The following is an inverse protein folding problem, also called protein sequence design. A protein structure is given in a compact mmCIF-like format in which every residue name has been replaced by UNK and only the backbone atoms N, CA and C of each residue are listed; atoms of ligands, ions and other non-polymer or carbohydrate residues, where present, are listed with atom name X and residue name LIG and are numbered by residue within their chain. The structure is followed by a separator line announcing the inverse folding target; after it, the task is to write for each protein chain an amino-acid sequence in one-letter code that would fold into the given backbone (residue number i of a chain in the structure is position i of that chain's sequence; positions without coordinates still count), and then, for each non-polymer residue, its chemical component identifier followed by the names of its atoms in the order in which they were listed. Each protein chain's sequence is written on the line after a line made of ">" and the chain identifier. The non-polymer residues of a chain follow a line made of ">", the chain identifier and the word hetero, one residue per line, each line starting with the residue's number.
data_IF_299432034687
#
_entry.id   IF_299432034687
#
_cell.length_a   1.000
_cell.length_b   1.000
_cell.length_c   1.000
_cell.angle_alpha   90.00
_cell.angle_beta   90.00
_cell.angle_gamma   90.00
#
_symmetry.space_group_name_H-M   'P 1'
#
loop_
_entity.id
_entity.type
_entity.pdbx_description
1 polymer ?
#
# COMPACT_ATOMS: atom_id res chain seq x y z
N UNK A 1 -10.94 21.13 -36.90
CA UNK A 1 -10.68 22.39 -36.00
C UNK A 1 -10.70 21.86 -34.77
N UNK A 2 -10.14 22.00 -34.26
CA UNK A 2 -10.03 21.74 -32.61
C UNK A 2 -11.18 22.68 -31.75
N UNK A 3 -11.94 21.70 -30.89
CA UNK A 3 -13.37 22.39 -30.74
C UNK A 3 -12.38 23.59 -29.41
N UNK A 4 -13.34 24.52 -28.54
CA UNK A 4 -13.51 25.56 -28.19
C UNK A 4 -13.14 25.09 -26.55
N UNK A 5 -13.31 23.80 -26.39
CA UNK A 5 -13.28 22.73 -25.12
C UNK A 5 -12.09 22.30 -24.92
N UNK A 6 -11.57 21.82 -26.26
CA UNK A 6 -10.12 21.33 -25.78
C UNK A 6 -8.93 22.04 -26.09
N UNK A 7 -9.22 23.68 -26.68
CA UNK A 7 -8.43 24.88 -26.23
C UNK A 7 -8.52 25.28 -24.85
N UNK A 8 -9.48 25.21 -24.23
CA UNK A 8 -9.39 25.74 -23.25
C UNK A 8 -9.02 24.83 -22.11
N UNK A 9 -8.80 22.93 -22.42
CA UNK A 9 -8.44 22.38 -21.87
C UNK A 9 -6.50 22.50 -21.77
N UNK A 10 -6.60 22.19 -23.01
CA UNK A 10 -4.65 22.19 -23.25
C UNK A 10 -4.34 23.45 -22.96
N UNK A 11 -4.67 24.57 -22.69
CA UNK A 11 -4.48 26.01 -21.63
C UNK A 11 -4.62 26.31 -20.63
N UNK A 12 -5.37 25.12 -19.65
CA UNK A 12 -5.71 25.39 -18.49
C UNK A 12 -4.62 24.95 -17.60
N UNK A 13 -3.70 25.77 -16.61
CA UNK A 13 -3.10 24.87 -15.76
C UNK A 13 -3.41 24.39 -14.63
N UNK A 14 -4.98 23.68 -14.55
CA UNK A 14 -5.18 23.17 -13.47
C UNK A 14 -6.56 22.13 -14.16
N UNK A 15 -6.52 22.08 -14.95
CA UNK A 15 -7.29 20.77 -16.02
C UNK A 15 -6.54 20.15 -16.65
N UNK A 16 -6.41 18.77 -16.06
CA UNK A 16 -5.73 18.11 -17.04
C UNK A 16 -6.59 16.78 -17.91
N UNK A 17 -7.23 16.08 -17.18
CA UNK A 17 -8.40 15.47 -17.83
C UNK A 17 -9.48 15.62 -17.32
N UNK A 18 -10.23 15.43 -18.45
CA UNK A 18 -11.89 15.21 -17.85
C UNK A 18 -12.47 13.83 -18.49
N UNK A 19 -13.16 13.69 -16.98
CA UNK A 19 -13.57 12.21 -16.76
C UNK A 19 -15.36 12.53 -16.51
N UNK A 20 -16.03 11.01 -17.87
CA UNK A 20 -17.39 10.71 -16.93
C UNK A 20 -17.15 9.92 -16.38
N UNK A 21 -17.96 10.26 -15.31
CA UNK A 21 -18.24 9.84 -14.05
C UNK A 21 -18.87 8.82 -13.86
N UNK A 22 -20.17 8.23 -15.20
CA UNK A 22 -20.67 7.19 -15.30
C UNK A 22 -20.04 6.22 -15.75
N UNK A 23 -19.14 6.35 -17.04
CA UNK A 23 -18.83 5.12 -17.55
C UNK A 23 -16.63 5.20 -16.94
N UNK A 24 -16.41 6.09 -16.10
CA UNK A 24 -14.86 6.52 -15.81
C UNK A 24 -14.16 6.45 -16.98
N UNK A 25 -15.05 7.02 -18.21
CA UNK A 25 -14.14 7.25 -19.27
C UNK A 25 -13.50 8.35 -19.29
N UNK A 26 -11.94 8.57 -19.76
CA UNK A 26 -11.35 9.86 -20.02
C UNK A 26 -12.06 10.12 -21.62
N UNK A 27 -12.51 11.33 -21.84
CA UNK A 27 -13.49 12.40 -22.46
C UNK A 27 -12.29 13.19 -23.00
N UNK A 28 -11.74 14.07 -22.15
CA UNK A 28 -10.61 14.73 -22.47
C UNK A 28 -9.50 15.02 -21.98
N UNK A 29 -8.28 15.46 -22.89
CA UNK A 29 -7.20 14.81 -22.02
C UNK A 29 -5.78 16.21 -22.70
N UNK A 30 -5.44 16.78 -22.22
CA UNK A 30 -4.87 18.15 -22.49
C UNK A 30 -3.26 18.03 -22.73
N UNK A 31 -3.12 18.20 -24.16
CA UNK A 31 -1.17 18.25 -23.87
C UNK A 31 -0.50 17.50 -22.75
N UNK A 32 -0.51 18.37 -22.12
CA UNK A 32 0.70 18.24 -20.68
C UNK A 32 0.36 17.20 -20.31
N UNK A 33 -0.76 16.75 -19.88
CA UNK A 33 -0.99 15.16 -19.39
C UNK A 33 -0.60 14.01 -20.43
N UNK A 34 -0.66 14.17 -21.43
CA UNK A 34 -0.33 13.07 -22.22
C UNK A 34 1.66 13.37 -21.73
N UNK A 35 2.25 14.21 -21.73
CA UNK A 35 3.76 14.45 -21.58
C UNK A 35 4.07 14.10 -20.43
N UNK A 36 3.41 14.48 -19.09
CA UNK A 36 4.04 13.91 -17.80
C UNK A 36 3.42 12.74 -17.50
N UNK A 37 2.33 11.96 -18.18
CA UNK A 37 1.94 10.22 -18.62
C UNK A 37 2.47 9.41 -18.95
N UNK A 38 3.17 10.10 -19.99
CA UNK A 38 3.71 9.20 -21.40
C UNK A 38 2.62 8.67 -21.87
N UNK A 39 1.64 8.97 -22.53
CA UNK A 39 0.62 8.26 -23.31
C UNK A 39 0.87 9.83 -24.14
N UNK A 40 0.22 9.33 -25.44
CA UNK A 40 -0.65 10.17 -26.22
C UNK A 40 -1.73 10.42 -26.07
N UNK A 41 -2.52 11.64 -26.53
CA UNK A 41 -3.61 11.87 -25.99
C UNK A 41 -4.71 11.11 -26.45
N UNK A 42 -4.49 10.28 -27.44
CA UNK A 42 -5.90 9.20 -27.98
C UNK A 42 -5.59 8.16 -27.26
N UNK A 43 -4.30 7.74 -27.02
CA UNK A 43 -4.50 6.85 -25.76
C UNK A 43 -4.88 6.82 -24.79
N UNK A 44 -4.96 8.37 -24.24
CA UNK A 44 -5.35 8.81 -22.97
C UNK A 44 -7.15 8.30 -23.00
N UNK A 45 -7.56 8.94 -23.84
CA UNK A 45 -8.63 8.73 -24.60
C UNK A 45 -9.59 7.62 -24.71
N UNK A 46 -8.44 6.48 -24.97
CA UNK A 46 -9.15 5.05 -25.11
C UNK A 46 -8.93 4.49 -23.53
N UNK A 47 -8.97 5.15 -22.18
CA UNK A 47 -8.37 4.35 -21.07
C UNK A 47 -9.71 4.56 -19.70
N UNK A 48 -9.92 3.89 -19.21
CA UNK A 48 -10.97 4.69 -18.01
C UNK A 48 -9.70 5.19 -17.50
N UNK A 49 -9.89 6.15 -16.65
CA UNK A 49 -9.10 7.14 -15.55
C UNK A 49 -8.69 5.69 -14.44
N UNK A 50 -9.22 5.17 -14.08
CA UNK A 50 -8.88 3.63 -13.40
C UNK A 50 -7.77 3.31 -14.00
N UNK A 51 -7.22 2.95 -15.43
CA UNK A 51 -6.53 2.26 -15.93
C UNK A 51 -5.03 3.12 -16.20
N UNK A 52 -4.96 4.72 -15.30
CA UNK A 52 -4.10 5.28 -15.47
C UNK A 52 -3.35 5.69 -14.13
N UNK A 53 -4.49 6.40 -13.59
CA UNK A 53 -4.12 6.64 -11.97
C UNK A 53 -4.16 4.74 -11.43
N UNK A 54 -2.50 4.84 -10.15
CA UNK A 54 -2.51 3.29 -9.81
C UNK A 54 -2.72 3.56 -8.42
N UNK A 55 -3.06 4.67 -7.67
CA UNK A 55 -3.31 4.24 -6.29
C UNK A 55 -4.20 3.93 -5.98
N UNK A 56 -4.57 3.03 -4.70
CA UNK A 56 -5.92 2.54 -4.70
C UNK A 56 -6.52 3.76 -4.02
N UNK A 57 -6.39 4.95 -3.35
CA UNK A 57 -6.91 5.80 -3.37
C UNK A 57 -8.16 6.42 -4.61
N UNK A 58 -7.05 6.39 -5.53
CA UNK A 58 -7.82 7.27 -6.90
C UNK A 58 -8.87 6.20 -7.35
N UNK A 59 -8.55 5.00 -7.15
CA UNK A 59 -9.23 3.99 -7.54
C UNK A 59 -10.66 4.18 -6.83
N UNK A 60 -10.83 4.08 -5.84
CA UNK A 60 -11.84 4.12 -4.64
C UNK A 60 -12.61 5.82 -4.84
N UNK A 61 -11.54 6.34 -5.10
CA UNK A 61 -12.32 7.97 -5.08
C UNK A 61 -13.01 7.42 -6.16
N UNK A 62 -12.58 7.17 -7.61
CA UNK A 62 -13.48 7.37 -8.67
C UNK A 62 -14.40 6.52 -8.80
N UNK A 63 -14.25 5.18 -7.94
CA UNK A 63 -15.75 4.27 -7.74
C UNK A 63 -16.69 4.90 -6.92
N UNK A 64 -16.76 5.99 -5.86
CA UNK A 64 -17.43 6.59 -4.84
C UNK A 64 -17.86 7.32 -5.78
N UNK A 65 -17.51 8.33 -7.20
CA UNK A 65 -17.84 9.20 -7.91
C UNK A 65 -18.86 9.04 -8.90
N UNK A 66 -18.47 7.48 -9.23
CA UNK A 66 -19.43 6.88 -10.02
C UNK A 66 -20.06 6.33 -9.45
N UNK A 67 -20.09 6.17 -8.20
CA UNK A 67 -21.43 6.01 -7.09
C UNK A 67 -22.45 7.06 -6.65
N UNK A 68 -22.24 8.02 -6.98
CA UNK A 68 -22.52 9.63 -6.78
C UNK A 68 -22.33 10.25 -5.61
N UNK A 69 -21.28 9.81 -5.01
CA UNK A 69 -20.67 9.96 -3.83
C UNK A 69 -19.30 10.61 -3.96
N UNK A 70 -19.92 11.94 -3.67
CA UNK A 70 -18.69 13.17 -4.36
C UNK A 70 -18.81 14.08 -3.03
N UNK A 71 -17.59 14.45 -2.77
CA UNK A 71 -17.37 15.54 -1.71
C UNK A 71 -16.60 16.84 -2.21
N UNK A 72 -16.82 18.14 -2.12
CA UNK A 72 -16.46 18.91 -3.14
C UNK A 72 -14.68 19.34 -2.39
N UNK A 73 -13.93 19.14 -3.68
CA UNK A 73 -12.67 19.04 -3.36
C UNK A 73 -12.16 20.59 -2.83
N UNK A 74 -11.91 20.55 -2.25
CA UNK A 74 -10.73 21.94 -1.13
C UNK A 74 -8.97 21.48 -1.59
N UNK A 75 -8.76 20.12 -1.44
CA UNK A 75 -7.63 19.82 -1.87
C UNK A 75 -7.63 18.19 -1.65
N UNK A 76 -6.98 17.45 -2.81
CA UNK A 76 -7.06 16.61 -3.71
C UNK A 76 -5.61 16.65 -4.10
N UNK A 77 -4.10 15.92 -3.58
CA UNK A 77 -3.34 16.00 -4.23
C UNK A 77 -3.43 14.47 -5.06
N UNK A 78 -3.22 14.24 -6.45
CA UNK A 78 -2.75 13.00 -6.83
C UNK A 78 -1.77 12.34 -6.89
N UNK A 79 -1.49 11.37 -5.72
CA UNK A 79 -0.66 10.32 -5.92
C UNK A 79 -0.36 9.49 -7.08
N UNK A 80 0.54 10.08 -7.73
CA UNK A 80 1.29 9.73 -9.63
C UNK A 80 2.29 8.80 -8.33
N UNK A 81 1.47 7.59 -9.13
CA UNK A 81 2.75 5.98 -8.90
C UNK A 81 3.85 6.15 -7.87
N UNK A 82 3.53 5.86 -6.82
CA UNK A 82 4.55 5.23 -6.10
C UNK A 82 4.85 5.77 -4.89
N UNK A 83 3.91 5.14 -3.20
CA UNK A 83 4.65 4.45 -2.48
C UNK A 83 3.87 3.00 -2.13
N UNK A 84 4.94 2.41 -1.48
CA UNK A 84 4.44 1.14 -1.11
C UNK A 84 4.00 1.50 0.67
N UNK A 85 3.05 1.29 0.84
CA UNK A 85 2.10 1.53 2.59
C UNK A 85 1.21 2.90 1.85
N UNK A 86 0.93 3.19 1.08
CA UNK A 86 -0.22 4.24 0.87
C UNK A 86 -1.50 3.72 1.31
N UNK A 87 -2.00 2.52 1.09
CA UNK A 87 -2.94 1.99 1.44
C UNK A 87 -3.90 2.54 2.33
N UNK A 88 -3.33 3.03 3.52
CA UNK A 88 -4.28 3.56 4.29
C UNK A 88 -4.47 4.65 3.96
N UNK A 89 -4.55 5.65 3.34
CA UNK A 89 -5.03 6.84 2.51
C UNK A 89 -6.19 6.90 2.23
N UNK A 90 -6.45 5.65 1.67
CA UNK A 90 -7.83 5.50 1.36
C UNK A 90 -8.88 5.76 2.81
N UNK A 91 -8.42 5.65 3.75
CA UNK A 91 -9.57 5.88 5.20
C UNK A 91 -9.14 7.40 5.11
N UNK A 92 -10.91 8.16 5.13
CA UNK A 92 -10.52 9.35 4.97
C UNK A 92 -9.94 10.34 6.49
N UNK A 93 -8.93 11.26 6.02
CA UNK A 93 -8.28 11.46 7.45
C UNK A 93 -7.03 10.98 7.90
N UNK A 94 -6.82 10.20 7.07
CA UNK A 94 -5.46 9.17 7.58
C UNK A 94 -4.75 9.67 6.48
N UNK A 95 -3.41 10.10 6.86
CA UNK A 95 -2.03 10.03 5.95
C UNK A 95 -0.81 9.08 6.28
N UNK A 96 -0.20 9.12 5.00
CA UNK A 96 1.10 8.03 5.62
C UNK A 96 2.35 9.14 5.15
N UNK A 97 3.52 9.00 5.66
CA UNK A 97 5.01 9.37 5.44
C UNK A 97 5.73 8.47 5.63
N UNK A 98 7.00 9.05 4.65
CA UNK A 98 7.76 7.84 4.53
C UNK A 98 9.17 8.72 4.96
N UNK A 99 10.07 8.08 5.77
CA UNK A 99 11.31 8.80 6.49
C UNK A 99 12.51 7.85 6.55
N UNK A 100 11.95 7.02 6.16
CA UNK A 100 13.72 6.51 6.26
C UNK A 100 13.98 5.35 4.94
N UNK A 101 13.47 5.74 3.97
CA UNK A 101 13.47 4.78 1.98
C UNK A 101 12.07 3.72 2.49
N UNK A 102 12.05 3.50 1.42
CA UNK A 102 10.63 2.69 0.76
C UNK A 102 10.91 1.26 1.63
N UNK A 103 11.87 0.75 2.16
CA UNK A 103 12.17 -0.58 2.61
C UNK A 103 11.06 -0.71 3.84
N UNK A 104 11.24 0.45 5.24
CA UNK A 104 11.12 0.54 6.29
C UNK A 104 9.63 0.56 6.38
N UNK A 105 8.64 0.52 6.92
CA UNK A 105 6.81 0.63 7.12
C UNK A 105 7.03 1.85 7.05
N UNK A 106 5.75 2.98 6.37
CA UNK A 106 5.52 3.99 6.72
C UNK A 106 5.07 4.57 7.72
N UNK A 107 5.15 5.40 7.96
CA UNK A 107 4.29 6.43 9.46
C UNK A 107 3.03 7.10 9.06
N UNK A 108 2.50 6.58 10.20
CA UNK A 108 0.79 7.31 9.65
C UNK A 108 0.49 8.01 10.92
N UNK A 109 -0.48 8.58 10.37
CA UNK A 109 -1.51 10.00 10.81
C UNK A 109 -2.96 9.48 10.62
N UNK A 110 -3.78 9.43 11.68
CA UNK A 110 -5.00 9.98 11.68
C UNK A 110 -5.72 10.55 12.29
N UNK A 111 -6.09 11.77 12.16
CA UNK A 111 -7.30 12.88 12.63
C UNK A 111 -6.53 13.92 13.38
N UNK A 112 -4.75 13.45 12.97
CA UNK A 112 -3.76 14.61 14.07
C UNK A 112 -3.11 13.50 14.98
N UNK A 113 -4.21 12.38 15.37
CA UNK A 113 -3.30 11.67 16.01
C UNK A 113 -1.82 11.15 15.45
N UNK A 114 -0.40 10.43 15.81
CA UNK A 114 0.50 9.91 15.33
C UNK A 114 0.42 8.69 15.95
N UNK A 115 0.23 7.80 14.69
CA UNK A 115 0.23 6.56 14.85
C UNK A 115 1.52 5.74 15.19
N UNK A 116 2.72 6.38 14.77
CA UNK A 116 4.22 5.87 14.70
C UNK A 116 3.77 4.87 12.95
N UNK A 117 4.59 4.14 13.78
CA UNK A 117 4.92 2.94 12.42
C UNK A 117 3.14 1.80 12.77
N UNK A 118 2.23 2.44 13.20
CA UNK A 118 0.65 1.76 13.33
C UNK A 118 0.29 1.33 14.55
N UNK A 119 0.98 2.08 15.64
CA UNK A 119 0.71 2.17 16.85
C UNK A 119 -1.03 3.09 17.22
N UNK A 120 -1.55 2.35 17.67
CA UNK A 120 -3.30 2.64 17.77
C UNK A 120 -4.39 2.87 16.56
N UNK A 121 -3.65 1.98 15.55
CA UNK A 121 -4.58 1.84 14.43
C UNK A 121 -4.38 0.21 13.83
N UNK A 122 -5.27 -0.31 13.84
CA UNK A 122 -5.48 -1.80 13.87
C UNK A 122 -5.67 -2.20 12.20
N UNK A 123 -4.44 -3.10 11.63
CA UNK A 123 -4.93 -3.45 10.50
C UNK A 123 -4.94 -4.83 10.20
N UNK A 124 -5.72 -5.47 9.08
CA UNK A 124 -5.73 -6.96 8.95
C UNK A 124 -6.10 -6.62 7.65
N UNK A 125 -4.85 -8.02 7.08
CA UNK A 125 -5.10 -8.76 5.34
C UNK A 125 -5.43 -9.79 5.29
N UNK A 126 -6.58 -10.05 5.20
CA UNK A 126 -7.57 -11.34 4.77
C UNK A 126 -7.68 -12.27 6.22
N UNK A 127 -7.33 -11.87 7.22
CA UNK A 127 -7.69 -11.92 8.32
C UNK A 127 -6.39 -12.21 9.38
N UNK A 128 -4.95 -11.85 8.87
CA UNK A 128 -3.94 -12.08 9.57
C UNK A 128 -3.64 -10.50 9.64
N UNK A 129 -3.82 -10.45 10.97
CA UNK A 129 -3.21 -8.82 11.63
C UNK A 129 -1.62 -8.57 11.49
N UNK A 130 -1.42 -7.08 10.53
CA UNK A 130 -0.35 -6.53 10.61
C UNK A 130 0.35 -6.02 11.09
N UNK A 131 -0.43 -5.43 12.35
CA UNK A 131 0.49 -5.33 13.61
C UNK A 131 0.93 -6.00 14.38
N UNK A 132 2.30 -5.59 14.82
CA UNK A 132 3.10 -6.63 15.73
C UNK A 132 3.56 -6.46 16.94
N UNK A 133 2.55 -6.97 17.92
CA UNK A 133 3.01 -6.79 19.39
C UNK A 133 4.71 -6.97 19.77
N UNK A 134 5.05 -6.33 20.65
CA UNK A 134 7.01 -6.16 21.60
C UNK A 134 7.79 -6.24 20.32
N UNK A 135 7.29 -5.94 18.94
CA UNK A 135 8.11 -6.15 17.90
C UNK A 135 9.62 -5.00 17.97
N UNK A 136 10.85 -5.76 17.55
CA UNK A 136 11.68 -5.21 17.94
C UNK A 136 12.07 -3.57 17.42
N UNK A 137 10.85 -2.72 16.40
CA UNK A 137 11.54 -1.92 15.94
C UNK A 137 10.61 -0.69 16.79
N UNK A 138 9.16 -1.22 17.57
CA UNK A 138 8.05 -0.42 18.34
C UNK A 138 7.12 -1.53 18.81
N UNK A 139 6.03 -1.40 19.76
CA UNK A 139 4.98 -1.74 20.03
C UNK A 139 3.89 -1.20 18.79
N UNK A 140 3.38 -2.78 18.38
CA UNK A 140 2.33 -2.21 17.00
C UNK A 140 2.92 -1.92 15.65
N UNK A 141 4.36 -2.12 15.32
CA UNK A 141 4.56 -1.95 13.72
C UNK A 141 3.96 -2.78 12.89
N UNK A 142 3.54 -1.94 12.12
CA UNK A 142 2.96 -3.00 10.79
C UNK A 142 3.39 -1.90 9.41
N UNK A 143 4.01 -2.85 8.93
CA UNK A 143 4.41 -3.11 7.44
C UNK A 143 3.49 -3.74 6.51
N UNK A 144 3.31 -2.65 5.47
CA UNK A 144 2.17 -2.99 4.40
C UNK A 144 2.59 -3.01 3.18
N UNK A 145 4.01 -2.60 3.06
CA UNK A 145 4.90 -3.35 1.76
C UNK A 145 4.60 -4.99 1.16
N UNK A 146 4.12 -5.39 2.05
CA UNK A 146 3.89 -7.18 2.08
C UNK A 146 2.27 -6.97 0.80
N UNK A 147 1.44 -6.21 0.63
CA UNK A 147 0.55 -5.87 -0.40
C UNK A 147 0.60 -5.49 -1.45
N UNK A 148 -0.02 -6.20 -2.58
CA UNK A 148 -0.25 -6.23 -4.05
C UNK A 148 -1.56 -5.18 -3.44
N UNK A 149 -1.27 -4.05 -4.08
CA UNK A 149 -2.48 -2.99 -4.21
C UNK A 149 -4.16 -2.92 -5.41
N UNK A 150 -3.37 -3.72 -6.60
CA UNK A 150 -4.27 -4.24 -7.79
C UNK A 150 -4.66 -5.42 -6.95
N UNK A 151 -4.65 -5.94 -6.04
CA UNK A 151 -5.25 -7.54 -5.60
C UNK A 151 -6.27 -6.98 -4.39
N UNK A 152 -5.95 -5.89 -3.85
CA UNK A 152 -7.12 -5.40 -2.84
C UNK A 152 -8.84 -5.10 -3.49
N UNK A 153 -9.24 -6.09 -2.80
CA UNK A 153 -10.84 -5.79 -3.48
C UNK A 153 -12.07 -4.91 -2.55
N UNK A 154 -11.28 -4.84 -1.47
CA UNK A 154 -12.36 -3.80 -0.89
C UNK A 154 -11.29 -3.20 0.59
N UNK A 155 -11.21 -2.07 1.15
CA UNK A 155 -10.89 -1.87 2.64
C UNK A 155 -12.34 -1.67 3.20
N UNK A 156 -12.37 -2.50 4.90
CA UNK A 156 -13.24 -2.07 5.61
C UNK A 156 -12.66 -0.83 6.64
N UNK A 157 -12.93 0.53 7.18
CA UNK A 157 -12.25 0.85 8.11
C UNK A 157 -13.41 1.31 8.95
N UNK A 158 -13.01 1.91 10.39
CA UNK A 158 -13.71 2.11 11.26
C UNK A 158 -13.37 3.33 11.78
N UNK A 159 -13.72 4.23 12.15
CA UNK A 159 -12.63 5.46 13.28
C UNK A 159 -13.22 5.83 14.80
N UNK A 160 -11.98 5.74 15.39
CA UNK A 160 -12.11 6.04 16.92
C UNK A 160 -12.47 4.92 17.91
N UNK A 161 -12.19 4.47 18.83
CA UNK A 161 -12.19 3.60 20.09
C UNK A 161 -13.81 2.87 20.17
N UNK A 162 -14.50 2.72 19.33
CA UNK A 162 -16.06 2.52 19.02
C UNK A 162 -15.83 1.04 19.26
N UNK A 163 -15.23 0.03 18.68
CA UNK A 163 -15.65 -1.06 18.01
C UNK A 163 -14.19 -1.85 19.25
N UNK A 164 -14.88 -2.94 19.47
CA UNK A 164 -14.18 -3.64 20.73
C UNK A 164 -14.00 -5.01 20.22
N UNK A 165 -14.41 -5.16 18.77
CA UNK A 165 -14.64 -6.57 18.15
C UNK A 165 -12.60 -6.68 17.54
N UNK A 166 -12.36 -5.19 17.45
CA UNK A 166 -11.40 -5.29 16.91
C UNK A 166 -10.05 -5.41 17.44
N UNK A 167 -9.84 -5.44 18.76
CA UNK A 167 -8.61 -5.56 19.46
C UNK A 167 -7.74 -5.08 20.12
N UNK A 168 -6.70 -4.83 20.09
CA UNK A 168 -5.18 -4.46 20.50
C UNK A 168 -5.16 -3.41 19.34
N UNK A 169 -4.48 -2.14 19.06
CA UNK A 169 -4.19 -1.13 18.78
C UNK A 169 -5.18 -0.41 18.24
N UNK A 170 -6.61 0.01 18.48
CA UNK A 170 -7.55 0.12 17.74
C UNK A 170 -8.21 1.28 18.08
N UNK A 171 -7.37 2.19 18.87
CA UNK A 171 -7.78 3.38 19.91
C UNK A 171 -8.17 4.41 18.82
N UNK A 172 -7.12 4.92 17.60
CA UNK A 172 -7.61 5.41 16.66
C UNK A 172 -8.46 5.26 15.38
N UNK A 173 -8.56 3.71 15.73
CA UNK A 173 -9.45 2.96 14.69
C UNK A 173 -9.18 1.75 13.92
N UNK A 174 -9.67 1.55 13.18
CA UNK A 174 -8.93 -0.23 12.47
C UNK A 174 -9.33 0.29 10.66
N UNK A 175 -8.50 -0.84 9.91
CA UNK A 175 -9.07 -1.19 8.74
C UNK A 175 -8.65 -2.79 8.33
N UNK A 176 -9.50 -3.60 7.52
CA UNK A 176 -9.42 -4.96 7.46
C UNK A 176 -9.33 -4.69 6.06
N UNK A 177 -8.52 -5.27 4.80
CA UNK A 177 -7.86 -5.54 3.42
C UNK A 177 -8.42 -6.89 3.22
N UNK A 178 -9.33 -6.78 2.44
CA UNK A 178 -9.42 -7.82 1.51
C UNK A 178 -8.95 -8.18 0.81
N UNK A 179 -8.38 -9.22 -0.26
CA UNK A 179 -7.85 -9.49 -1.53
C UNK A 179 -8.77 -9.97 -2.65
N UNK A 180 -8.73 -9.58 -3.87
CA UNK A 180 -9.59 -10.73 -4.64
C UNK A 180 -9.66 -12.02 -4.67
N UNK A 181 -10.83 -12.69 -5.10
CA UNK A 181 -10.92 -14.13 -4.52
C UNK A 181 -10.86 -14.66 -6.36
N UNK A 182 -10.86 -14.26 -6.99
CA UNK A 182 -10.42 -14.22 -8.92
C UNK A 182 -10.21 -13.02 -9.44
N UNK A 183 -9.61 -13.16 -10.58
CA UNK A 183 -9.89 -11.99 -11.45
C UNK A 183 -10.52 -12.39 -12.73
N UNK A 184 -11.33 -11.57 -12.94
CA UNK A 184 -11.99 -10.99 -14.32
C UNK A 184 -10.87 -11.14 -15.49
N UNK A 185 -9.90 -10.91 -15.85
CA UNK A 185 -8.87 -10.67 -16.56
C UNK A 185 -7.43 -11.17 -15.91
N UNK A 186 -6.61 -11.26 -16.32
CA UNK A 186 -5.13 -11.42 -16.31
C UNK A 186 -4.76 -9.93 -16.19
N UNK A 187 -3.31 -9.54 -14.93
CA UNK A 187 -3.13 -8.71 -15.32
C UNK A 187 -1.68 -8.87 -15.38
N UNK A 188 -1.10 -8.01 -16.78
CA UNK A 188 0.08 -8.37 -16.81
C UNK A 188 0.54 -6.37 -17.02
N UNK A 189 1.02 -5.73 -16.28
CA UNK A 189 1.33 -4.45 -15.86
C UNK A 189 3.32 -4.20 -15.67
N UNK A 190 3.64 -3.23 -16.31
CA UNK A 190 5.50 -2.52 -16.22
C UNK A 190 4.87 -1.39 -15.79
N UNK A 191 5.27 -0.57 -14.98
CA UNK A 191 5.70 0.38 -14.96
C UNK A 191 7.35 1.16 -15.11
N UNK A 192 7.78 1.98 -15.47
CA UNK A 192 8.92 2.53 -15.21
C UNK A 192 8.76 3.81 -14.96
N UNK A 193 9.88 4.47 -14.50
CA UNK A 193 9.73 6.01 -14.13
C UNK A 193 11.28 6.41 -13.72
N UNK A 194 11.37 7.99 -13.16
CA UNK A 194 12.34 8.68 -12.67
C UNK A 194 12.95 7.59 -11.54
N UNK A 195 14.25 8.49 -11.42
CA UNK A 195 15.42 7.43 -10.03
C UNK A 195 15.59 5.77 -10.16
N UNK A 196 15.70 5.06 -11.64
CA UNK A 196 15.60 3.65 -11.25
C UNK A 196 14.39 3.19 -11.04
N UNK A 197 13.22 3.48 -10.91
CA UNK A 197 11.68 2.69 -10.55
C UNK A 197 11.63 2.24 -11.73
N UNK A 198 11.44 1.02 -11.19
CA UNK A 198 11.11 -0.07 -11.89
C UNK A 198 9.90 -1.28 -11.07
N UNK A 199 8.57 -1.33 -11.73
CA UNK A 199 8.00 -2.44 -11.24
C UNK A 199 7.01 -3.11 -12.36
N UNK A 200 6.98 -4.21 -11.98
CA UNK A 200 6.40 -5.53 -12.41
C UNK A 200 5.39 -6.21 -11.65
N UNK A 201 4.35 -6.23 -12.40
CA UNK A 201 3.24 -7.33 -11.77
C UNK A 201 2.49 -8.04 -12.30
N UNK A 202 2.43 -9.25 -12.47
CA UNK A 202 1.69 -10.22 -13.08
C UNK A 202 0.95 -10.93 -12.11
N UNK A 203 -0.33 -11.05 -12.60
CA UNK A 203 -1.44 -11.51 -11.55
C UNK A 203 -2.49 -12.70 -12.44
N UNK A 204 -3.45 -13.69 -12.33
CA UNK A 204 -4.33 -14.14 -13.21
C UNK A 204 -5.35 -15.37 -11.74
N UNK A 205 -5.97 -16.01 -12.48
CA UNK A 205 -7.39 -16.82 -11.90
C UNK A 205 -7.17 -17.74 -12.47
N UNK A 206 -7.09 -18.69 -12.32
CA UNK A 206 -7.55 -19.81 -13.06
C UNK A 206 -8.35 -21.31 -12.35
N UNK A 207 -9.59 -21.85 -12.81
CA UNK A 207 -10.24 -23.04 -11.84
C UNK A 207 -9.92 -24.13 -11.59
N UNK A 208 -9.42 -24.57 -10.53
CA UNK A 208 -9.04 -25.60 -10.07
C UNK A 208 -10.11 -26.40 -9.41
N UNK A 209 -10.69 -27.56 -9.80
CA UNK A 209 -11.14 -28.27 -9.18
C UNK A 209 -12.51 -27.47 -9.54
N UNK A 210 -13.01 -27.55 -7.72
CA UNK A 210 -14.60 -26.91 -7.86
C UNK A 210 -14.08 -25.31 -7.12
N UNK A 211 -13.00 -24.68 -7.23
CA UNK A 211 -12.34 -23.72 -6.42
C UNK A 211 -11.79 -22.77 -7.84
N UNK A 212 -11.38 -21.32 -7.35
CA UNK A 212 -10.85 -20.53 -8.04
C UNK A 212 -9.61 -20.28 -7.44
N UNK A 213 -8.61 -20.61 -8.61
CA UNK A 213 -6.96 -20.25 -7.58
C UNK A 213 -6.26 -19.62 -8.27
N UNK A 214 -5.64 -18.21 -7.17
CA UNK A 214 -5.56 -16.94 -8.13
C UNK A 214 -3.97 -16.99 -7.55
N UNK A 215 -3.26 -16.32 -8.16
CA UNK A 215 -1.57 -16.53 -8.15
C UNK A 215 -1.22 -15.06 -9.07
N UNK A 216 -0.19 -14.37 -8.32
CA UNK A 216 0.51 -13.16 -8.37
C UNK A 216 1.82 -13.50 -8.09
N UNK A 217 2.67 -12.63 -8.67
CA UNK A 217 3.93 -12.04 -8.29
C UNK A 217 4.30 -10.68 -8.75
N UNK A 218 4.81 -9.85 -7.73
CA UNK A 218 5.29 -8.67 -8.21
C UNK A 218 6.79 -8.05 -7.87
N UNK A 219 7.78 -6.99 -8.73
CA UNK A 219 9.30 -7.16 -8.45
C UNK A 219 8.91 -5.99 -8.51
N UNK A 220 9.60 -4.94 -7.66
CA UNK A 220 9.83 -3.33 -7.38
C UNK A 220 11.59 -3.27 -7.08
N UNK A 221 12.01 -2.42 -8.15
CA UNK A 221 13.34 -2.15 -7.89
C UNK A 221 13.23 0.05 -8.23
N UNK A 222 14.04 0.31 -6.61
CA UNK A 222 14.25 1.86 -7.08
C UNK A 222 15.35 2.19 -6.15
N UNK A 223 15.82 3.39 -6.99
CA UNK A 223 17.23 4.21 -6.14
C UNK A 223 16.60 5.08 -5.82
N UNK A 224 15.49 6.08 -5.84
CA UNK A 224 14.84 7.22 -4.70
C UNK A 224 15.92 8.76 -5.57
N UNK A 225 15.17 9.62 -4.83
CA UNK A 225 16.24 10.90 -5.56
C UNK A 225 17.54 10.60 -4.47
N UNK A 226 17.92 10.08 -4.09
CA UNK A 226 18.65 10.55 -2.87
C UNK A 226 20.42 10.56 -3.43
N UNK A 227 20.84 10.75 -2.96
CA UNK A 227 22.61 11.05 -3.34
C UNK A 227 22.97 9.88 -3.34
N UNK A 228 22.64 8.73 -2.29
CA UNK A 228 22.48 7.28 -2.05
C UNK A 228 21.91 6.71 -2.07
N UNK A 229 22.39 5.70 -3.49
CA UNK A 229 20.90 5.06 -4.16
C UNK A 229 20.44 3.87 -2.90
N UNK A 230 19.43 4.19 -3.16
CA UNK A 230 18.22 3.43 -1.92
C UNK A 230 18.72 1.61 -2.69
N UNK A 231 18.96 1.43 -3.80
CA UNK A 231 19.19 -0.04 -4.24
C UNK A 231 18.33 -1.06 -3.79
N UNK A 232 16.50 -0.67 -3.93
CA UNK A 232 15.40 -1.42 -3.42
C UNK A 232 15.20 -2.22 -3.93
N UNK A 233 15.40 -3.59 -3.40
CA UNK A 233 14.42 -4.98 -4.62
C UNK A 233 13.23 -5.81 -3.63
N UNK A 234 11.95 -5.22 -3.60
CA UNK A 234 11.16 -5.56 -3.35
C UNK A 234 10.55 -6.87 -4.41
N UNK A 235 10.22 -7.71 -3.62
CA UNK A 235 9.53 -8.57 -4.05
C UNK A 235 8.11 -8.92 -3.08
N UNK A 236 7.00 -9.19 -4.10
CA UNK A 236 5.83 -9.80 -2.85
C UNK A 236 4.94 -11.42 -4.35
N UNK A 237 4.61 -12.01 -3.59
CA UNK A 237 4.13 -13.05 -4.25
C UNK A 237 2.97 -13.58 -3.08
N UNK A 238 2.21 -13.71 -4.07
CA UNK A 238 0.54 -14.55 -3.71
C UNK A 238 -0.21 -15.69 -4.42
N UNK A 239 -0.61 -16.61 -3.56
CA UNK A 239 -1.39 -17.61 -3.83
C UNK A 239 -2.69 -17.86 -3.03
N UNK A 240 -3.60 -17.99 -3.40
CA UNK A 240 -5.48 -17.79 -3.18
C UNK A 240 -6.01 -19.26 -3.82
N UNK A 241 -6.38 -19.75 -3.20
CA UNK A 241 -7.53 -20.89 -3.62
C UNK A 241 -8.52 -20.57 -2.90
N UNK A 242 -10.39 -20.44 -3.76
CA UNK A 242 -10.94 -19.80 -3.17
C UNK A 242 -11.89 -21.09 -3.69
N UNK A 243 -12.92 -21.23 -2.50
CA UNK A 243 -13.80 -22.31 -2.68
C UNK A 243 -15.03 -22.01 -2.11
N UNK A 244 -16.16 -21.22 -3.32
CA UNK A 244 -17.27 -20.64 -2.75
C UNK A 244 -18.66 -21.25 -3.27
N UNK A 245 -19.41 -21.84 -2.44
CA UNK A 245 -20.88 -22.76 -2.28
C UNK A 245 -22.15 -22.20 -2.06
N UNK A 246 -22.37 -20.88 -2.06
CA UNK A 246 -23.13 -20.37 -2.00
C UNK A 246 -23.58 -19.68 -0.32
N UNK A 247 -23.91 -21.48 0.03
CA UNK A 247 -24.29 -21.07 1.97
C UNK A 247 -23.44 -21.17 2.67
N UNK A 248 -21.84 -21.69 1.94
CA UNK A 248 -20.62 -22.03 2.92
C UNK A 248 -19.46 -21.55 1.69
N UNK A 249 -18.34 -21.16 2.54
CA UNK A 249 -16.85 -21.26 1.53
C UNK A 249 -15.95 -20.89 2.30
N UNK A 250 -14.49 -21.44 1.47
CA UNK A 250 -13.08 -21.07 2.51
C UNK A 250 -12.73 -20.64 1.43
N UNK A 251 -11.26 -20.21 2.04
CA UNK A 251 -10.38 -19.70 1.27
C UNK A 251 -8.82 -19.89 1.93
N UNK A 252 -7.71 -20.37 1.53
CA UNK A 252 -6.66 -20.60 1.81
C UNK A 252 -5.66 -19.70 1.02
N UNK A 253 -5.35 -18.81 1.72
CA UNK A 253 -4.12 -17.84 1.39
C UNK A 253 -2.76 -17.64 1.95
N UNK A 254 -1.86 -17.48 1.10
CA UNK A 254 -0.26 -17.84 1.26
C UNK A 254 0.38 -16.75 0.56
N UNK A 255 1.22 -15.58 1.38
CA UNK A 255 2.27 -14.44 1.14
C UNK A 255 3.30 -14.97 1.48
N UNK A 256 4.06 -14.34 0.52
CA UNK A 256 5.48 -14.22 0.34
C UNK A 256 5.90 -12.86 0.01
N UNK A 257 6.59 -11.76 0.96
CA UNK A 257 7.44 -10.59 0.86
C UNK A 257 8.36 -10.67 0.82
N UNK A 258 9.46 -10.58 0.52
CA UNK A 258 10.60 -9.51 1.05
C UNK A 258 11.65 -8.50 0.47
N UNK A 259 12.48 -7.93 1.18
CA UNK A 259 12.47 -6.40 0.54
C UNK A 259 13.94 -6.43 1.48
N UNK A 260 15.11 -5.76 0.54
CA UNK A 260 16.18 -5.37 1.05
C UNK A 260 16.49 -3.38 0.24
N UNK A 261 16.98 -2.49 1.31
CA UNK A 261 16.79 -1.33 1.06
C UNK A 261 18.26 -0.63 1.56
N UNK A 262 18.89 0.28 1.27
CA UNK A 262 19.55 1.60 1.94
C UNK A 262 19.22 2.77 2.34
N UNK A 263 18.62 2.81 3.64
CA UNK A 263 17.92 4.04 4.01
C UNK A 263 18.27 5.58 4.08
N UNK A 264 17.73 6.47 3.48
CA UNK A 264 17.92 7.98 3.91
C UNK A 264 17.36 7.96 4.92
N UNK A 265 17.89 8.29 6.24
CA UNK A 265 17.61 8.63 7.19
C UNK A 265 16.77 10.16 7.43
N UNK A 266 16.17 10.62 7.66
CA UNK A 266 15.87 11.61 8.51
C UNK A 266 17.43 12.75 9.10
N UNK A 267 17.91 13.87 8.39
CA UNK A 267 18.98 14.90 8.45
C UNK A 267 18.29 16.17 9.16
N UNK A 268 19.71 16.34 9.91
CA UNK A 268 19.42 17.73 11.01
C UNK A 268 18.83 18.61 9.69
N UNK A 269 18.15 20.26 9.90
CA UNK A 269 18.40 20.82 9.18
C UNK A 269 19.05 21.90 9.04
N UNK A 270 19.67 22.12 9.91
CA UNK A 270 21.22 23.08 10.48
C UNK A 270 22.47 21.88 9.67
N UNK A 271 22.66 20.93 9.08
CA UNK A 271 23.18 20.86 8.12
C UNK A 271 22.80 20.70 6.77
N UNK A 272 22.08 20.63 6.74
CA UNK A 272 21.28 21.48 5.26
C UNK A 272 21.29 22.81 5.08
N UNK A 273 21.25 23.76 6.40
CA UNK A 273 21.37 25.16 6.40
C UNK A 273 23.24 25.71 6.13
N UNK A 274 23.87 24.96 6.92
CA UNK A 274 25.29 24.78 6.70
C UNK A 274 25.72 24.76 5.50
N UNK A 275 25.17 23.74 4.82
CA UNK A 275 25.80 23.12 3.62
C UNK A 275 27.11 21.84 3.50
N UNK A 276 26.89 21.70 5.04
CA UNK A 276 27.23 20.18 5.26
C UNK A 276 27.17 19.11 4.97
N UNK A 277 25.21 19.09 4.84
CA UNK A 277 24.84 18.07 3.89
C UNK A 277 24.01 18.59 2.51
N UNK A 278 23.81 18.10 1.64
CA UNK A 278 22.49 18.28 1.07
C UNK A 278 21.31 17.55 1.02
N UNK A 279 20.17 18.13 0.56
CA UNK A 279 18.44 17.98 1.14
C UNK A 279 18.66 16.37 0.87
N UNK A 280 19.26 15.71 -0.18
CA UNK A 280 18.95 14.03 -0.80
C UNK A 280 20.37 13.80 -0.35
N UNK A 281 20.74 14.57 0.66
CA UNK A 281 22.05 13.30 1.33
C UNK A 281 21.56 12.58 2.87
N UNK A 282 22.60 11.74 2.64
CA UNK A 282 22.15 10.47 4.00
C UNK A 282 23.35 11.22 5.27
N UNK A 283 23.41 11.17 6.59
CA UNK A 283 24.11 11.47 7.19
C UNK A 283 25.52 9.64 7.40
N UNK A 284 24.64 8.97 7.49
CA UNK A 284 25.36 7.42 7.05
C UNK A 284 24.56 6.78 6.09
N UNK A 285 25.35 6.22 4.79
CA UNK A 285 25.05 5.39 3.65
C UNK A 285 25.25 4.01 4.39
N UNK A 286 25.66 3.60 5.50
CA UNK A 286 25.05 2.20 5.60
C UNK A 286 23.90 1.63 6.70
N UNK A 287 23.38 2.52 6.72
CA UNK A 287 21.94 2.39 7.27
C UNK A 287 20.94 1.59 6.39
N UNK A 288 19.53 0.99 6.25
CA UNK A 288 18.79 0.70 5.68
C UNK A 288 18.29 -0.96 6.29
N UNK A 289 18.12 -1.93 5.71
CA UNK A 289 17.31 -3.00 6.43
C UNK A 289 17.18 -4.12 5.04
N UNK A 290 16.97 -5.17 5.76
CA UNK A 290 16.01 -6.20 5.36
C UNK A 290 14.82 -7.05 5.96
N UNK A 291 13.69 -6.96 5.16
CA UNK A 291 12.47 -7.47 5.67
C UNK A 291 11.78 -8.52 4.99
N UNK A 292 11.00 -9.52 5.94
CA UNK A 292 10.96 -10.93 4.90
C UNK A 292 9.24 -11.01 5.89
N UNK A 293 8.57 -10.98 5.11
CA UNK A 293 7.13 -11.47 5.52
C UNK A 293 6.58 -12.95 4.76
N UNK A 294 6.16 -14.18 5.16
CA UNK A 294 5.80 -14.95 4.89
C UNK A 294 4.50 -15.71 5.58
N UNK A 295 3.50 -15.45 5.44
CA UNK A 295 2.02 -15.96 5.53
C UNK A 295 0.96 -17.17 5.10
N UNK A 296 0.14 -17.88 5.88
CA UNK A 296 -0.57 -18.77 5.47
C UNK A 296 -1.92 -18.55 6.21
N UNK A 297 -2.80 -18.52 5.48
CA UNK A 297 -4.29 -18.52 6.27
C UNK A 297 -5.19 -19.14 5.47
N UNK A 298 -5.94 -19.51 6.39
CA UNK A 298 -7.49 -19.82 6.29
C UNK A 298 -8.34 -19.29 6.57
N UNK A 299 -9.88 -18.54 5.99
CA UNK A 299 -10.42 -18.10 6.17
C UNK A 299 -12.35 -18.89 5.75
N UNK A 300 -13.05 -19.35 6.58
CA UNK A 300 -14.58 -20.37 6.49
C UNK A 300 -15.01 -19.16 6.88
N UNK A 301 -16.54 -19.34 5.87
CA UNK A 301 -17.81 -18.78 5.98
C UNK A 301 -19.07 -19.78 5.86
N UNK A 302 -20.23 -19.43 6.47
CA UNK A 302 -21.63 -20.18 6.91
C UNK A 302 -22.50 -19.69 7.36
N UNK A 303 -23.49 -19.75 6.48
CA UNK A 303 -24.70 -18.51 6.57
C UNK A 303 -26.05 -19.17 6.20
N UNK A 304 -26.54 -19.05 7.58
CA UNK A 304 -28.29 -19.58 7.05
C UNK A 304 -29.28 -18.53 7.19
N UNK A 305 -30.59 -19.15 7.30
CA UNK A 305 -31.37 -17.56 7.14
C UNK A 305 -31.65 -16.87 8.64
N UNK A 306 -30.60 -17.18 9.46
CA UNK A 306 -30.79 -16.21 10.37
C UNK A 306 -29.68 -15.95 11.30
N UNK A 307 -28.73 -16.94 10.95
CA UNK A 307 -27.34 -16.39 11.61
C UNK A 307 -26.17 -16.74 10.67
N UNK A 308 -25.20 -17.03 11.23
CA UNK A 308 -23.97 -16.21 10.26
C UNK A 308 -22.17 -16.99 11.06
N UNK A 309 -21.73 -17.96 10.38
CA UNK A 309 -20.51 -17.74 10.78
C UNK A 309 -19.06 -17.42 10.39
N UNK A 310 -18.47 -16.97 10.53
CA UNK A 310 -17.16 -16.43 10.39
C UNK A 310 -15.69 -17.13 11.33
N UNK A 311 -14.70 -17.52 10.37
CA UNK A 311 -13.77 -18.28 11.13
C UNK A 311 -12.47 -18.10 10.31
N UNK A 312 -11.55 -18.16 10.85
CA UNK A 312 -10.15 -17.64 10.53
C UNK A 312 -9.00 -17.95 11.25
N UNK A 313 -8.03 -18.88 10.53
CA UNK A 313 -7.03 -19.24 11.17
C UNK A 313 -5.30 -18.99 10.46
N UNK A 314 -4.55 -17.96 11.12
CA UNK A 314 -3.09 -18.08 10.70
C UNK A 314 -2.05 -18.93 10.75
N UNK A 315 -1.28 -18.81 10.06
CA UNK A 315 0.65 -18.72 10.76
C UNK A 315 0.93 -17.55 9.96
N UNK A 316 1.84 -16.80 10.57
CA UNK A 316 3.15 -16.26 9.96
C UNK A 316 4.78 -15.86 10.20
N UNK A 317 5.10 -15.76 9.38
CA UNK A 317 6.80 -15.92 9.85
C UNK A 317 7.35 -14.74 9.25
N UNK A 318 8.28 -14.01 10.24
CA UNK A 318 8.89 -12.52 9.81
C UNK A 318 9.97 -12.25 10.36
N UNK A 319 11.22 -11.69 9.55
CA UNK A 319 12.54 -11.75 9.70
C UNK A 319 12.67 -10.15 9.37
N UNK A 320 13.33 -9.28 10.43
CA UNK A 320 13.65 -8.08 9.93
C UNK A 320 15.22 -7.63 10.76
N UNK A 321 16.13 -7.72 10.01
CA UNK A 321 17.27 -6.53 10.22
C UNK A 321 16.95 -4.69 9.70
N UNK A 322 16.97 -4.34 10.71
CA UNK A 322 16.56 -3.22 10.63
C UNK A 322 18.11 -2.06 10.91
N UNK A 323 18.78 -0.99 9.93
CA UNK A 323 19.64 -0.15 10.19
C UNK A 323 19.54 0.92 10.59
N UNK A 324 20.00 1.40 11.51
CA UNK A 324 19.80 3.09 11.83
C UNK A 324 20.54 3.85 12.41
N UNK A 325 21.09 4.92 11.87
CA UNK A 325 22.05 6.05 12.82
C UNK A 325 21.72 7.49 12.40
N UNK A 326 20.34 7.58 13.67
CA UNK A 326 20.06 9.21 14.15
C UNK A 326 21.19 10.06 14.58
N UNK A 327 22.19 9.27 14.77
CA UNK A 327 23.33 10.02 15.36
C UNK A 327 23.89 11.02 14.57
N UNK A 328 24.20 10.40 13.85
CA UNK A 328 25.35 11.22 12.61
C UNK A 328 26.66 10.99 13.27
N UNK A 329 27.07 10.18 14.09
CA UNK A 329 28.29 10.00 14.62
C UNK A 329 28.60 11.25 15.63
N UNK A 330 27.60 11.07 16.55
CA UNK A 330 27.91 11.98 17.81
C UNK A 330 28.53 11.29 18.94
N UNK A 331 28.94 10.07 18.98
CA UNK A 331 29.58 9.28 19.34
C UNK A 331 31.20 8.82 18.95
N UNK A 332 31.55 9.97 18.38
CA UNK A 332 32.95 9.96 17.85
C UNK A 332 33.24 8.54 16.10
N UNK A 333 34.15 8.62 16.26
CA UNK A 333 34.79 8.06 14.43
C UNK A 333 34.21 6.16 14.36
N UNK A 334 33.78 5.49 15.50
CA UNK A 334 33.20 4.68 15.75
C UNK A 334 31.70 4.19 15.60
N UNK A 335 31.26 5.48 15.67
CA UNK A 335 29.48 5.37 15.53
C UNK A 335 28.53 4.74 16.12
N UNK A 336 27.39 5.32 16.07
CA UNK A 336 26.50 5.15 17.04
C UNK A 336 25.53 4.47 16.51
N UNK A 337 25.24 3.47 15.15
CA UNK A 337 24.40 2.97 14.55
C UNK A 337 23.85 1.79 15.10
N UNK A 338 22.19 1.70 15.07
CA UNK A 338 21.76 1.19 15.87
C UNK A 338 21.20 -0.32 14.73
N UNK A 339 21.47 -1.72 15.39
CA UNK A 339 20.32 -2.90 15.08
C UNK A 339 19.39 -3.27 15.73
N UNK A 340 18.13 -3.14 15.24
CA UNK A 340 16.65 -3.89 15.31
C UNK A 340 16.50 -4.76 14.62
N UNK A 341 16.52 -6.25 15.32
CA UNK A 341 16.15 -7.36 14.62
C UNK A 341 15.44 -8.26 15.25
N UNK A 342 15.00 -9.50 14.44
CA UNK A 342 13.64 -9.91 15.03
C UNK A 342 13.57 -10.93 14.24
N UNK A 343 13.61 -12.20 14.62
CA UNK A 343 12.66 -13.45 14.22
C UNK A 343 11.68 -13.57 14.80
N UNK A 344 10.54 -13.99 14.26
CA UNK A 344 9.44 -14.23 14.91
C UNK A 344 8.54 -15.57 14.12
N UNK A 345 8.11 -16.22 14.96
CA UNK A 345 6.67 -16.86 14.12
C UNK A 345 5.10 -16.81 15.24
N UNK A 346 4.26 -16.29 14.26
CA UNK A 346 3.11 -15.99 14.92
C UNK A 346 2.45 -16.65 14.85
N UNK A 347 0.66 -17.44 15.28
CA UNK A 347 -0.27 -18.16 14.99
C UNK A 347 -0.86 -17.84 15.80
N UNK A 348 -2.27 -17.71 14.67
CA UNK A 348 -3.48 -16.99 15.89
C UNK A 348 -5.16 -17.80 14.92
N UNK A 349 -5.89 -17.05 15.44
CA UNK A 349 -6.97 -16.99 14.83
C UNK A 349 -8.32 -16.54 15.24
N UNK A 350 -8.96 -16.61 15.04
CA UNK A 350 -11.02 -15.86 15.55
C UNK A 350 -12.12 -17.01 15.00
N UNK A 351 -12.89 -16.84 15.63
CA UNK A 351 -14.56 -17.39 15.42
C UNK A 351 -15.70 -16.71 15.86
N UNK A 352 -16.55 -16.24 15.49
CA UNK A 352 -17.23 -15.56 15.01
C UNK A 352 -18.90 -16.03 14.58
N UNK A 353 -19.38 -16.24 15.67
CA UNK A 353 -21.34 -16.46 14.88
C UNK A 353 -22.48 -15.56 15.52
N UNK A 354 -22.98 -15.13 14.15
CA UNK A 354 -24.04 -13.90 14.45
C UNK A 354 -25.26 -15.04 14.10
N UNK A 355 -26.38 -14.32 15.28
CA UNK A 355 -27.47 -15.07 15.41
C UNK A 355 -28.73 -13.74 15.12
#
# INVERSE_FOLDING_TARGET
>A
MISLEQKMLDHSASMILLVDTDGLQIVRANRQAGQVLGYTVDELLSHKIVDIESSLQDVFYWEEVAAGNFTEIEWQEGLYCGADGELIEVVPGAVATQHSGSGKANQYFLRGFNLDHGTDFTTYVDGIPMNMTTHAHGQGYMDLNSVIPELVKKIEYGKGPYYAEVGDFSAAGYAKMHTMDKLDQAIAKFTAGSYDYYRTLLANSSKVGDGDLLYAGEFNLYNGVWQVPEDSKKFNGMLKYTLDQHDWGMTINGKAYSNSWTATNQIPQSAIDSGALGLYGSMDPSDGGESNRYSLSSNFWQYGKNWKNDANIYALYTDLNLYSNFSGFTSGAGGDQILQTERRVQTGGNFEHTR
#
